data_IF_733133965237
#
_entry.id   IF_733133965237
#
_cell.length_a   1.000
_cell.length_b   1.000
_cell.length_c   1.000
_cell.angle_alpha   90.00
_cell.angle_beta   90.00
_cell.angle_gamma   90.00
#
_symmetry.space_group_name_H-M   'P 1'
#
loop_
_entity.id
_entity.type
_entity.pdbx_description
1 polymer ?
#
# COMPACT_ATOMS: atom_id res chain seq x y z
N UNK A 1 9.88 24.15 -10.58
CA UNK A 1 8.29 24.14 -9.57
C UNK A 1 8.00 23.10 -10.34
N UNK A 2 6.51 22.34 -9.92
CA UNK A 2 6.06 21.30 -10.22
C UNK A 2 5.10 21.81 -11.35
N UNK A 3 5.07 21.37 -12.61
CA UNK A 3 4.04 21.67 -13.41
C UNK A 3 2.60 21.31 -13.32
N UNK A 4 1.71 21.61 -13.30
CA UNK A 4 0.61 20.66 -13.41
C UNK A 4 0.30 19.95 -14.65
N UNK A 5 -0.44 18.42 -14.47
CA UNK A 5 -0.45 17.52 -15.41
C UNK A 5 -1.17 18.16 -16.78
N UNK A 6 -1.70 19.07 -16.92
CA UNK A 6 -2.94 20.00 -18.29
C UNK A 6 -1.31 20.61 -18.97
N UNK A 7 -0.47 21.10 -18.05
CA UNK A 7 0.52 22.13 -18.90
C UNK A 7 1.81 21.72 -19.11
N UNK A 8 1.95 19.98 -18.68
CA UNK A 8 3.12 19.07 -19.27
C UNK A 8 3.96 19.71 -20.59
N UNK A 9 2.44 18.77 -21.26
CA UNK A 9 3.31 18.94 -22.67
C UNK A 9 3.60 20.33 -23.47
N UNK A 10 2.60 21.16 -23.12
CA UNK A 10 2.78 22.46 -23.55
C UNK A 10 4.51 23.28 -23.09
N UNK A 11 4.60 23.08 -21.87
CA UNK A 11 5.69 23.29 -21.36
C UNK A 11 7.57 22.46 -21.68
N UNK A 12 6.91 21.11 -22.38
CA UNK A 12 7.70 20.36 -23.05
C UNK A 12 7.93 21.28 -24.49
N UNK A 13 7.18 21.63 -25.53
CA UNK A 13 6.75 21.81 -26.94
C UNK A 13 7.79 23.45 -26.26
N UNK A 14 7.24 24.19 -25.50
CA UNK A 14 8.34 25.79 -25.34
C UNK A 14 9.62 25.11 -25.56
N UNK A 15 10.08 24.06 -24.45
CA UNK A 15 11.57 23.71 -24.48
C UNK A 15 12.24 23.35 -25.06
N UNK A 16 11.70 22.64 -25.93
CA UNK A 16 12.20 22.15 -27.74
C UNK A 16 12.36 23.26 -28.73
N UNK A 17 11.26 24.23 -28.72
CA UNK A 17 11.27 25.21 -29.71
C UNK A 17 12.37 25.24 -30.79
N UNK A 18 13.50 25.56 -29.97
CA UNK A 18 15.15 25.92 -30.36
C UNK A 18 16.01 24.85 -30.83
N UNK A 19 15.34 23.23 -30.14
CA UNK A 19 15.96 22.73 -30.07
C UNK A 19 16.60 21.68 -31.48
N UNK A 20 17.22 20.92 -32.01
CA UNK A 20 17.33 20.76 -33.08
C UNK A 20 16.37 19.66 -33.48
N UNK A 21 16.00 19.54 -35.27
CA UNK A 21 14.52 19.19 -35.69
C UNK A 21 14.87 17.54 -35.27
N UNK A 22 15.45 17.03 -35.45
CA UNK A 22 15.72 15.02 -35.06
C UNK A 22 15.12 15.03 -33.35
N UNK A 23 15.87 16.09 -32.78
CA UNK A 23 15.41 15.92 -31.20
C UNK A 23 14.23 16.18 -31.03
N UNK A 24 13.48 16.99 -31.79
CA UNK A 24 12.16 17.77 -31.54
C UNK A 24 11.35 16.98 -31.78
N UNK A 25 10.92 16.36 -33.24
CA UNK A 25 10.64 15.14 -33.43
C UNK A 25 10.53 13.74 -32.83
N UNK A 26 11.85 13.43 -31.73
CA UNK A 26 11.88 12.40 -30.93
C UNK A 26 11.30 12.92 -29.40
N UNK A 27 11.33 13.80 -29.78
CA UNK A 27 10.60 14.16 -27.87
C UNK A 27 8.92 13.96 -28.41
N UNK A 28 7.89 14.74 -29.64
CA UNK A 28 6.87 15.06 -30.00
C UNK A 28 6.33 13.47 -30.02
N UNK A 29 6.90 12.55 -30.78
CA UNK A 29 7.02 11.13 -30.38
C UNK A 29 6.46 10.16 -29.45
N UNK A 30 7.24 10.89 -28.13
CA UNK A 30 7.31 10.54 -27.14
C UNK A 30 6.14 10.72 -26.02
N UNK A 31 5.81 12.50 -26.14
CA UNK A 31 4.51 13.00 -26.12
C UNK A 31 3.25 11.96 -26.12
N UNK A 32 3.26 11.53 -27.74
CA UNK A 32 2.25 11.44 -28.08
C UNK A 32 2.29 9.91 -27.83
N UNK A 33 3.25 8.85 -27.92
CA UNK A 33 3.13 7.46 -26.90
C UNK A 33 2.82 8.05 -25.45
N UNK A 34 2.96 8.69 -24.81
CA UNK A 34 2.71 8.69 -23.44
C UNK A 34 1.39 9.00 -23.30
N UNK A 35 0.53 10.29 -24.18
CA UNK A 35 -0.79 10.55 -24.42
C UNK A 35 -1.60 9.32 -24.49
N UNK A 36 -0.95 8.42 -25.64
CA UNK A 36 -1.79 6.94 -25.51
C UNK A 36 -1.77 6.08 -24.39
N UNK A 37 -1.25 6.12 -23.68
CA UNK A 37 -0.81 5.11 -22.42
C UNK A 37 -1.43 6.15 -21.45
N UNK A 38 -1.79 7.26 -20.98
CA UNK A 38 -2.53 7.59 -20.55
C UNK A 38 -4.24 7.48 -20.64
N UNK A 39 -4.52 7.76 -22.00
CA UNK A 39 -5.70 7.23 -22.17
C UNK A 39 -6.45 5.84 -22.13
N UNK A 40 -5.17 4.61 -22.42
CA UNK A 40 -5.46 2.91 -21.70
C UNK A 40 -5.58 2.96 -20.18
N UNK A 41 -4.31 3.97 -19.71
CA UNK A 41 -4.76 3.89 -18.62
C UNK A 41 -5.92 4.09 -17.49
N UNK A 42 -6.62 5.17 -18.13
CA UNK A 42 -8.02 5.78 -17.72
C UNK A 42 -8.73 4.99 -18.08
N UNK A 43 -8.89 4.34 -19.34
CA UNK A 43 -10.23 3.15 -19.36
C UNK A 43 -10.19 2.23 -18.76
N UNK A 44 -9.05 1.54 -18.48
CA UNK A 44 -8.97 0.89 -17.35
C UNK A 44 -8.99 0.66 -15.99
N UNK A 45 -8.86 2.37 -15.60
CA UNK A 45 -9.17 3.06 -14.28
C UNK A 45 -10.25 2.81 -14.20
N UNK A 46 -11.21 3.45 -15.01
CA UNK A 46 -12.92 3.56 -15.26
C UNK A 46 -13.02 2.35 -14.98
N UNK A 47 -12.75 0.79 -16.05
CA UNK A 47 -13.16 -0.64 -15.44
C UNK A 47 -13.09 -0.74 -13.87
N UNK A 48 -11.61 -1.14 -13.65
CA UNK A 48 -11.75 -1.19 -11.98
C UNK A 48 -12.48 -0.40 -11.24
N UNK A 49 -13.06 0.91 -10.96
CA UNK A 49 -13.85 1.33 -10.38
C UNK A 49 -15.01 0.72 -10.12
N UNK A 50 -15.60 1.22 -11.73
CA UNK A 50 -16.77 0.07 -11.60
C UNK A 50 -16.82 -1.28 -10.80
N UNK A 51 -16.11 -2.48 -11.44
CA UNK A 51 -16.00 -3.78 -10.44
C UNK A 51 -16.06 -3.22 -9.37
N UNK A 52 -15.03 -2.63 -8.89
CA UNK A 52 -15.03 -2.17 -7.05
C UNK A 52 -16.03 -1.73 -6.57
N UNK A 53 -17.10 -1.05 -7.00
CA UNK A 53 -18.48 -0.56 -6.62
C UNK A 53 -19.31 -1.23 -6.41
N UNK A 54 -19.17 -2.54 -7.25
CA UNK A 54 -20.38 -3.50 -7.05
C UNK A 54 -19.84 -4.82 -6.30
N UNK A 55 -18.28 -4.57 -5.72
CA UNK A 55 -17.86 -5.28 -4.90
C UNK A 55 -17.96 -5.28 -3.25
N UNK A 56 -18.86 -6.62 -2.63
CA UNK A 56 -19.18 -5.67 -1.18
C UNK A 56 -17.85 -5.95 -0.32
N UNK A 57 -17.37 -7.03 -0.82
CA UNK A 57 -15.66 -7.05 0.29
C UNK A 57 -15.13 -5.96 -0.13
N UNK A 58 -14.51 -5.68 -1.53
CA UNK A 58 -13.71 -4.50 -1.79
C UNK A 58 -14.63 -2.68 -1.10
N UNK A 59 -15.44 -2.73 -1.39
CA UNK A 59 -16.45 -1.71 -0.72
C UNK A 59 -16.10 -1.46 0.89
N UNK A 60 -16.04 -2.74 1.70
CA UNK A 60 -15.80 -3.06 3.08
C UNK A 60 -14.16 -2.77 3.25
N UNK A 61 -13.39 -2.77 2.70
CA UNK A 61 -11.58 -2.72 2.70
C UNK A 61 -11.50 -1.15 2.69
N UNK A 62 -12.37 -0.55 1.34
CA UNK A 62 -12.19 0.72 1.27
C UNK A 62 -12.40 2.29 2.25
N UNK A 63 -13.65 1.18 3.08
CA UNK A 63 -13.50 1.95 4.80
C UNK A 63 -11.85 1.90 5.72
N UNK A 64 -11.33 1.91 5.78
CA UNK A 64 -9.69 1.68 6.06
C UNK A 64 -9.22 2.71 4.92
N UNK A 65 -8.78 4.25 6.21
CA UNK A 65 -8.02 5.51 5.51
C UNK A 65 -6.79 4.51 5.09
N UNK A 66 -6.38 5.41 3.80
CA UNK A 66 -5.30 5.12 2.74
C UNK A 66 -5.03 3.99 1.79
N UNK A 67 -6.75 3.12 2.58
CA UNK A 67 -7.08 1.81 1.14
C UNK A 67 -8.09 2.67 0.35
N UNK A 68 -7.48 2.61 -1.13
CA UNK A 68 -8.29 2.78 -2.28
C UNK A 68 -8.61 1.84 -3.07
N UNK A 69 -9.82 1.93 -4.12
CA UNK A 69 -9.53 1.16 -5.15
C UNK A 69 -8.91 0.17 -4.95
N UNK A 70 -7.64 0.34 -6.05
CA UNK A 70 -6.34 -0.81 -6.53
C UNK A 70 -6.25 -1.50 -5.28
N UNK A 71 -5.85 -0.57 -4.33
CA UNK A 71 -5.68 -1.74 -3.08
C UNK A 71 -6.40 -2.86 -2.17
N UNK A 72 -7.78 -2.47 -2.37
CA UNK A 72 -8.77 -3.19 -2.33
C UNK A 72 -8.86 -4.43 -2.55
N UNK A 73 -8.74 -4.57 -4.37
CA UNK A 73 -8.81 -5.12 -5.39
C UNK A 73 -7.61 -6.19 -5.42
N UNK A 74 -6.79 -5.29 -5.25
CA UNK A 74 -5.22 -6.03 -5.41
C UNK A 74 -4.99 -7.02 -4.30
N UNK A 75 -5.79 -6.89 -2.90
CA UNK A 75 -5.26 -7.50 -1.74
C UNK A 75 -6.46 -8.69 -1.77
N UNK A 76 -7.84 -8.64 -2.44
CA UNK A 76 -8.66 -9.24 -2.31
C UNK A 76 -8.14 -10.37 -3.66
N UNK A 77 -8.01 -10.23 -4.66
CA UNK A 77 -7.20 -11.40 -5.73
C UNK A 77 -6.23 -11.90 -5.29
N UNK A 78 -5.20 -11.41 -4.75
CA UNK A 78 -3.96 -11.90 -3.98
C UNK A 78 -4.45 -12.67 -2.54
N UNK A 79 -5.64 -12.52 -1.58
CA UNK A 79 -5.56 -13.52 -0.82
C UNK A 79 -6.68 -14.63 -1.36
N UNK A 80 -7.31 -14.31 -2.69
CA UNK A 80 -8.63 -15.06 -3.41
C UNK A 80 -9.78 -15.94 -2.48
N UNK A 81 -9.19 -16.57 -1.45
CA UNK A 81 -10.19 -17.09 -0.44
C UNK A 81 -9.84 -17.07 1.20
N UNK A 82 -10.36 -16.02 1.85
CA UNK A 82 -9.84 -15.51 3.30
C UNK A 82 -9.54 -16.81 4.06
N UNK A 83 -10.68 -17.64 4.38
CA UNK A 83 -10.56 -18.72 4.98
C UNK A 83 -9.25 -19.73 4.82
N UNK A 84 -9.00 -19.80 4.10
CA UNK A 84 -7.14 -20.53 3.57
C UNK A 84 -6.45 -19.51 4.69
N UNK A 85 -6.35 -18.96 5.36
CA UNK A 85 -5.85 -18.59 6.53
C UNK A 85 -6.59 -18.24 7.89
N UNK A 86 -6.15 -19.56 8.96
CA UNK A 86 -6.57 -19.62 10.10
C UNK A 86 -6.28 -18.76 10.94
N UNK A 87 -5.32 -17.61 10.48
CA UNK A 87 -5.37 -16.81 11.32
C UNK A 87 -4.69 -15.70 10.77
N UNK A 88 -5.71 -13.98 10.60
CA UNK A 88 -5.37 -13.32 10.21
C UNK A 88 -3.96 -12.19 10.45
N UNK A 89 -3.18 -12.43 11.28
CA UNK A 89 -1.75 -11.83 11.50
C UNK A 89 -0.97 -13.19 10.52
N UNK A 90 -1.27 -14.40 10.29
CA UNK A 90 -0.44 -14.72 9.26
C UNK A 90 0.00 -14.14 7.34
N UNK A 91 -1.64 -13.53 7.12
CA UNK A 91 -1.51 -12.86 5.89
C UNK A 91 -0.36 -11.88 5.56
N UNK A 92 -0.02 -10.92 6.54
CA UNK A 92 1.05 -10.46 6.19
C UNK A 92 2.42 -11.11 6.05
N UNK A 93 2.92 -12.09 6.93
CA UNK A 93 3.48 -13.09 6.32
C UNK A 93 3.59 -13.51 5.08
N UNK A 94 2.54 -13.80 4.93
CA UNK A 94 1.99 -14.24 3.24
C UNK A 94 2.77 -13.31 1.93
N UNK A 95 2.29 -12.42 2.24
CA UNK A 95 2.77 -11.26 1.38
C UNK A 95 4.11 -10.58 1.74
N UNK A 96 5.19 -11.44 2.26
CA UNK A 96 6.48 -11.33 2.83
C UNK A 96 7.06 -9.97 3.15
N UNK A 97 5.47 -9.54 4.33
CA UNK A 97 5.97 -8.39 5.47
C UNK A 97 6.39 -8.62 6.76
N UNK A 98 6.90 -9.83 6.89
CA UNK A 98 7.84 -9.86 8.57
C UNK A 98 9.20 -10.20 8.14
N UNK A 99 9.78 -9.39 8.75
CA UNK A 99 11.40 -9.62 9.51
C UNK A 99 11.92 -11.18 8.71
N UNK A 100 13.10 -10.97 7.94
CA UNK A 100 13.67 -12.62 8.25
C UNK A 100 14.71 -12.63 9.05
N UNK A 101 14.03 -13.58 9.78
CA UNK A 101 14.80 -14.27 10.96
C UNK A 101 16.19 -15.03 10.56
N UNK A 102 17.17 -14.48 11.07
CA UNK A 102 18.47 -16.21 11.05
C UNK A 102 18.38 -16.03 12.61
N UNK A 103 18.44 -17.25 12.76
CA UNK A 103 18.38 -18.01 14.12
C UNK A 103 19.41 -19.04 13.85
N UNK A 104 20.77 -18.75 14.18
CA UNK A 104 21.86 -19.69 14.13
C UNK A 104 22.43 -19.96 15.83
N UNK A 105 21.52 -21.45 16.39
CA UNK A 105 22.21 -21.54 17.62
C UNK A 105 22.14 -20.61 18.53
N UNK A 106 22.34 -20.80 19.83
CA UNK A 106 22.28 -19.64 21.19
C UNK A 106 22.44 -18.46 21.07
N UNK A 107 23.25 -18.03 20.63
CA UNK A 107 24.27 -16.02 20.08
C UNK A 107 23.77 -15.16 19.10
N UNK A 108 22.73 -15.71 18.29
CA UNK A 108 22.84 -14.25 17.16
C UNK A 108 21.28 -14.10 16.92
N UNK A 109 20.64 -13.79 17.61
CA UNK A 109 19.08 -13.18 16.77
C UNK A 109 19.24 -11.87 16.01
N UNK A 110 19.11 -12.10 14.82
CA UNK A 110 19.24 -10.77 13.11
C UNK A 110 18.14 -10.57 13.35
N UNK A 111 16.82 -9.62 13.33
CA UNK A 111 15.92 -9.30 12.88
C UNK A 111 16.69 -8.37 11.47
N UNK A 112 16.69 -9.12 10.25
CA UNK A 112 16.81 -8.16 9.13
C UNK A 112 15.65 -7.46 8.27
N UNK A 113 15.93 -6.89 7.02
CA UNK A 113 14.67 -6.99 5.98
C UNK A 113 13.82 -7.67 6.20
N UNK A 114 12.29 -6.88 5.62
CA UNK A 114 11.44 -7.83 5.49
C UNK A 114 11.91 -8.80 4.36
N UNK A 115 11.02 -10.05 4.74
CA UNK A 115 11.19 -11.08 3.87
C UNK A 115 10.94 -11.05 2.59
N UNK A 116 10.00 -10.13 1.85
CA UNK A 116 9.73 -10.06 0.64
C UNK A 116 8.89 -11.07 -0.78
N UNK A 117 8.95 -12.36 0.83
CA UNK A 117 8.13 -13.59 -0.37
C UNK A 117 6.88 -13.31 -0.59
N UNK A 118 6.11 -14.32 -1.46
CA UNK A 118 4.82 -13.69 -1.60
C UNK A 118 4.61 -12.44 -2.85
N UNK A 119 3.59 -12.63 -2.98
CA UNK A 119 3.07 -11.36 -4.12
C UNK A 119 3.77 -10.32 -4.14
N UNK A 120 4.66 -9.24 -4.91
CA UNK A 120 4.74 -8.09 -5.03
C UNK A 120 3.91 -7.17 -5.07
N UNK A 121 2.88 -7.25 -6.27
CA UNK A 121 2.04 -6.21 -6.42
C UNK A 121 1.10 -6.21 -5.30
N UNK A 122 0.67 -7.13 -4.27
CA UNK A 122 -0.20 -7.08 -3.19
C UNK A 122 0.71 -6.30 -1.86
N UNK A 123 2.10 -6.86 -2.02
CA UNK A 123 2.99 -6.15 -1.12
C UNK A 123 3.03 -4.61 -1.01
N UNK A 124 3.41 -4.22 -2.39
CA UNK A 124 3.61 -2.65 -2.78
C UNK A 124 2.36 -2.02 -2.54
N UNK A 125 1.13 -2.38 -3.09
CA UNK A 125 -0.64 -1.98 -2.56
C UNK A 125 -0.82 -1.50 -1.16
N UNK A 126 0.11 -2.63 -0.26
CA UNK A 126 -0.45 -2.35 0.99
C UNK A 126 0.63 -1.48 1.39
N UNK A 127 2.00 -1.73 0.83
CA UNK A 127 2.84 -0.43 1.41
C UNK A 127 2.66 1.12 0.78
N UNK A 128 1.99 1.52 -0.25
CA UNK A 128 1.39 2.66 -0.92
C UNK A 128 0.29 2.86 0.17
N UNK A 129 -0.74 2.07 0.58
CA UNK A 129 -1.76 2.48 1.59
C UNK A 129 -1.22 2.91 2.97
N UNK A 130 0.03 2.15 3.33
CA UNK A 130 0.28 2.45 4.56
C UNK A 130 0.64 3.91 4.38
N UNK A 131 2.09 4.00 3.30
CA UNK A 131 2.45 5.28 2.77
C UNK A 131 1.45 6.32 3.08
N UNK A 132 0.34 6.38 2.46
CA UNK A 132 -1.02 7.06 2.53
C UNK A 132 -1.55 7.41 3.36
N UNK A 133 -1.68 6.65 4.46
CA UNK A 133 -2.33 6.82 5.48
C UNK A 133 -1.49 7.54 6.43
N UNK A 134 -0.24 7.40 6.30
CA UNK A 134 0.75 8.30 7.53
C UNK A 134 0.84 9.33 6.78
N UNK A 135 1.33 9.54 5.37
CA UNK A 135 1.44 11.00 5.21
C UNK A 135 0.25 11.72 4.81
N UNK A 136 -0.79 11.27 3.92
CA UNK A 136 -1.74 11.80 3.30
C UNK A 136 -2.85 11.88 4.22
N UNK A 137 -3.78 10.98 5.16
CA UNK A 137 -4.73 10.85 5.85
C UNK A 137 -4.31 11.42 7.26
N UNK A 138 -5.32 12.74 7.30
CA UNK A 138 -5.42 13.60 8.54
C UNK A 138 -6.37 13.20 9.49
N UNK A 139 -7.09 12.43 9.54
CA UNK A 139 -8.23 11.86 10.03
C UNK A 139 -7.24 10.81 11.39
N UNK A 140 -7.84 11.42 12.37
CA UNK A 140 -7.20 10.25 13.40
C UNK A 140 -7.41 8.69 13.37
N UNK A 141 -6.53 8.21 13.39
CA UNK A 141 -6.77 6.40 14.02
C UNK A 141 -5.61 5.99 14.61
N UNK A 142 -5.93 4.99 15.43
CA UNK A 142 -4.94 4.30 16.37
C UNK A 142 -4.13 3.70 15.59
N UNK A 143 -4.44 2.98 14.24
CA UNK A 143 -2.95 2.29 13.56
C UNK A 143 -1.88 3.57 13.20
N UNK A 144 -2.51 4.51 12.77
CA UNK A 144 -1.82 5.95 12.33
C UNK A 144 -0.84 6.74 13.40
N UNK A 145 -1.50 6.86 14.80
CA UNK A 145 -0.50 7.20 15.67
C UNK A 145 0.27 6.05 16.29
N UNK A 146 -0.01 4.83 16.23
CA UNK A 146 0.79 3.58 16.37
C UNK A 146 2.21 3.57 15.31
N UNK A 147 2.24 3.98 13.77
CA UNK A 147 2.70 3.43 12.95
C UNK A 147 3.78 5.27 13.19
N UNK A 148 3.43 6.34 13.73
CA UNK A 148 3.89 7.63 13.53
C UNK A 148 4.69 7.21 14.92
N UNK A 149 4.22 6.80 15.92
CA UNK A 149 5.56 6.45 17.00
C UNK A 149 6.33 5.02 16.50
N UNK A 150 6.45 4.05 15.36
CA UNK A 150 7.59 3.50 15.04
C UNK A 150 8.18 4.67 14.03
N UNK A 151 7.99 5.44 13.18
CA UNK A 151 8.37 6.57 12.54
C UNK A 151 9.81 7.12 13.37
N UNK A 152 9.13 7.74 14.18
CA UNK A 152 9.72 8.63 15.05
C UNK A 152 11.06 7.53 16.16
N UNK A 153 10.89 6.46 16.38
CA UNK A 153 12.38 5.84 16.93
C UNK A 153 12.92 4.79 15.96
N UNK A 154 12.63 4.98 14.75
CA UNK A 154 13.42 4.08 13.86
C UNK A 154 13.70 4.71 12.33
N UNK A 155 12.27 4.19 11.37
CA UNK A 155 12.29 5.49 9.91
C UNK A 155 11.00 5.33 9.38
N UNK A 156 10.78 6.36 8.66
CA UNK A 156 9.41 6.37 7.62
C UNK A 156 9.47 5.01 7.02
N UNK A 157 10.58 4.14 6.05
CA UNK A 157 10.36 3.55 5.86
C UNK A 157 10.31 2.05 6.66
N UNK A 158 10.52 1.73 7.67
CA UNK A 158 10.63 0.77 8.75
C UNK A 158 8.30 0.79 9.60
N UNK A 159 8.00 2.24 9.54
CA UNK A 159 7.02 2.38 10.03
C UNK A 159 5.72 1.75 8.83
N UNK A 160 6.35 2.25 7.49
CA UNK A 160 5.88 2.47 6.45
C UNK A 160 5.60 0.60 6.33
N UNK A 161 6.39 -0.05 6.34
CA UNK A 161 6.60 -1.97 6.43
C UNK A 161 5.84 -2.56 7.31
N UNK A 162 5.88 -1.81 8.70
CA UNK A 162 5.34 -2.45 10.01
C UNK A 162 3.75 -2.24 9.92
N UNK A 163 3.15 -0.63 9.72
CA UNK A 163 1.81 -0.36 8.91
C UNK A 163 1.51 -1.51 7.91
N UNK A 164 1.81 -1.54 6.99
CA UNK A 164 1.58 -2.72 5.74
C UNK A 164 1.01 -4.07 6.41
N UNK A 165 2.39 -4.71 6.81
CA UNK A 165 1.52 -5.91 7.94
C UNK A 165 0.56 -5.71 8.66
N UNK A 166 0.38 -4.81 9.20
CA UNK A 166 -0.69 -4.48 10.22
C UNK A 166 -1.87 -4.34 9.83
N UNK A 167 -1.72 -3.68 8.69
CA UNK A 167 -2.99 -3.80 7.22
C UNK A 167 -3.42 -4.77 6.75
N UNK A 168 -2.63 -5.71 6.15
CA UNK A 168 -3.17 -7.17 6.06
C UNK A 168 -3.79 -7.70 6.86
N UNK A 169 -3.18 -7.89 7.90
CA UNK A 169 -4.01 -8.71 9.20
C UNK A 169 -5.51 -8.01 9.26
N UNK A 170 -5.85 -6.46 9.62
CA UNK A 170 -7.16 -5.82 9.86
C UNK A 170 -7.79 -6.09 8.21
N UNK A 171 -7.32 -5.83 7.08
CA UNK A 171 -8.36 -5.77 6.20
C UNK A 171 -8.64 -7.38 6.05
N UNK A 172 -7.66 -8.69 6.13
CA UNK A 172 -8.29 -10.05 5.95
C UNK A 172 -9.62 -10.21 7.25
N UNK A 173 -8.91 -9.62 8.35
CA UNK A 173 -9.59 -9.28 9.43
C UNK A 173 -11.89 -8.95 9.54
N UNK A 174 -11.23 -7.97 9.03
CA UNK A 174 -12.53 -7.02 7.88
C UNK A 174 -13.67 -7.80 7.33
N UNK A 175 -12.67 -8.66 6.20
CA UNK A 175 -13.50 -9.60 4.92
C UNK A 175 -14.02 -11.20 6.03
N UNK A 176 -13.08 -11.70 6.44
CA UNK A 176 -13.91 -12.66 7.81
C UNK A 176 -14.67 -12.39 8.58
N UNK A 177 -14.89 -11.47 9.09
CA UNK A 177 -15.97 -10.94 10.51
C UNK A 177 -16.96 -9.94 9.72
N UNK A 178 -16.68 -9.86 8.61
CA UNK A 178 -17.65 -8.96 7.49
C UNK A 178 -18.17 -7.44 8.38
N UNK A 179 -17.13 -6.93 8.93
CA UNK A 179 -16.87 -5.44 9.74
C UNK A 179 -16.30 -4.43 9.11
N UNK A 180 -17.06 -3.28 9.25
CA UNK A 180 -16.04 -2.26 8.47
C UNK A 180 -14.82 -1.33 9.52
N UNK A 181 -14.25 -1.15 9.06
CA UNK A 181 -13.52 -0.24 9.84
C UNK A 181 -13.93 0.55 10.78
N UNK A 182 -13.14 0.21 11.99
CA UNK A 182 -13.44 1.23 13.08
C UNK A 182 -12.22 2.12 13.58
N UNK A 183 -12.23 3.42 14.10
CA UNK A 183 -11.16 4.34 14.34
C UNK A 183 -10.02 3.51 15.32
N UNK A 184 -10.73 2.53 16.72
CA UNK A 184 -10.50 1.91 17.63
C UNK A 184 -9.57 0.69 17.13
N UNK A 185 -9.83 0.14 15.58
CA UNK A 185 -9.23 -0.65 15.33
C UNK A 185 -7.56 -0.93 15.13
N UNK A 186 -6.78 -1.61 16.25
CA UNK A 186 -5.22 -1.96 16.38
C UNK A 186 -5.34 -1.57 17.67
N UNK A 187 -6.43 -0.45 18.78
CA UNK A 187 -5.88 -0.09 19.77
C UNK A 187 -5.90 -1.54 21.35
N UNK A 188 -6.99 -2.62 20.78
CA UNK A 188 -6.91 -3.69 21.49
C UNK A 188 -6.24 -4.70 21.46
N UNK A 189 -5.60 -4.58 19.99
CA UNK A 189 -4.08 -5.76 19.85
C UNK A 189 -2.95 -4.93 20.58
N UNK A 190 -2.95 -3.49 20.45
CA UNK A 190 -1.56 -3.07 21.66
C UNK A 190 -1.35 -3.42 22.90
N UNK A 191 -2.97 -3.84 23.16
CA UNK A 191 -3.33 -3.32 25.05
C UNK A 191 -2.72 -5.38 25.12
N UNK A 192 -3.18 -5.78 24.37
CA UNK A 192 -2.33 -7.44 24.30
C UNK A 192 -1.53 -7.97 24.62
N UNK A 193 0.22 -6.99 23.52
CA UNK A 193 0.77 -7.41 23.39
C UNK A 193 1.49 -6.50 24.74
N UNK A 194 1.17 -5.90 25.74
CA UNK A 194 1.92 -5.12 26.89
C UNK A 194 1.42 -5.80 27.62
N UNK A 195 0.89 -7.11 28.00
CA UNK A 195 0.19 -8.17 29.51
C UNK A 195 1.02 -9.07 28.84
N UNK A 196 2.45 -9.32 28.78
CA UNK A 196 3.53 -10.74 28.62
C UNK A 196 4.43 -9.57 29.52
N UNK A 197 4.59 -10.05 31.02
CA UNK A 197 5.95 -9.57 32.08
C UNK A 197 7.18 -10.67 31.72
N UNK A 198 8.41 -10.02 30.92
CA UNK A 198 9.15 -10.79 31.31
C UNK A 198 9.54 -12.22 32.27
N UNK A 199 9.44 -12.83 31.90
CA UNK A 199 9.71 -14.16 33.16
C UNK A 199 11.04 -15.22 32.16
#
# INVERSE_FOLDING_TARGET
>A
GAVARGAYEARIRELIEHCDPVFAMSIEVMLDVRRALLEGYERLHRVLLQVVQHDPVCRRLMTVPGVGPVVALSFKVGVDDPHRFARSRTVGAHFGLTPKRHQSGTSIDFEGHISKQGDISVREALCEAAASLLLRVRKWSALRAWGLRIARRSSMLCAIAAVARKLACILHRMWVSETDFHVGFGAKITQRLRLKPAQ
#
